data_IF_247308579271
#
_entry.id   IF_247308579271
#
_cell.length_a   1.000
_cell.length_b   1.000
_cell.length_c   1.000
_cell.angle_alpha   90.00
_cell.angle_beta   90.00
_cell.angle_gamma   90.00
#
_symmetry.space_group_name_H-M   'P 1'
#
loop_
_entity.id
_entity.type
_entity.pdbx_description
1 polymer ?
#
# COMPACT_ATOMS: atom_id res chain seq x y z
N UNK A 1 -11.98 -13.30 2.62
CA UNK A 1 -12.89 -14.06 1.12
C UNK A 1 -13.11 -12.68 0.42
N UNK A 2 -13.92 -12.26 1.16
CA UNK A 2 -14.74 -11.25 -0.16
C UNK A 2 -13.82 -9.73 -0.70
N UNK A 3 -13.05 -9.59 0.06
CA UNK A 3 -12.32 -8.26 0.08
C UNK A 3 -11.24 -8.59 -1.26
N UNK A 4 -10.68 -9.52 -1.04
CA UNK A 4 -10.02 -10.67 -2.19
C UNK A 4 -10.35 -10.49 -3.78
N UNK A 5 -11.77 -10.82 -3.59
CA UNK A 5 -12.38 -11.29 -4.85
C UNK A 5 -12.76 -10.21 -5.37
N UNK A 6 -13.21 -8.73 -5.10
CA UNK A 6 -13.19 -7.86 -5.14
C UNK A 6 -12.11 -7.26 -5.63
N UNK A 7 -10.90 -7.30 -5.16
CA UNK A 7 -9.60 -6.49 -5.78
C UNK A 7 -9.08 -7.34 -6.89
N UNK A 8 -9.14 -8.71 -6.75
CA UNK A 8 -9.13 -9.79 -7.99
C UNK A 8 -10.23 -9.22 -9.29
N UNK A 9 -11.48 -8.76 -9.17
CA UNK A 9 -12.41 -8.12 -9.94
C UNK A 9 -11.83 -6.29 -10.61
N UNK A 10 -11.80 -6.02 -9.62
CA UNK A 10 -10.80 -4.67 -10.37
C UNK A 10 -9.78 -4.84 -10.73
N UNK A 11 -8.46 -5.56 -10.78
CA UNK A 11 -7.67 -5.94 -11.45
C UNK A 11 -7.88 -5.96 -12.70
N UNK A 12 -8.84 -7.21 -12.72
CA UNK A 12 -8.87 -8.03 -14.15
C UNK A 12 -9.68 -6.43 -15.02
N UNK A 13 -10.37 -5.73 -14.17
CA UNK A 13 -10.89 -4.09 -15.28
C UNK A 13 -10.10 -3.29 -15.41
N UNK A 14 -9.18 -3.42 -14.53
CA UNK A 14 -7.71 -2.86 -15.22
C UNK A 14 -7.79 -1.11 -13.97
N UNK A 15 -8.78 -1.37 -13.20
CA UNK A 15 -9.18 0.11 -12.30
C UNK A 15 -7.85 0.23 -11.35
N UNK A 16 -6.80 -0.60 -11.05
CA UNK A 16 -5.55 -0.25 -10.00
C UNK A 16 -4.75 -1.30 -10.41
N UNK A 17 -3.24 -0.96 -10.68
CA UNK A 17 -2.46 -2.39 -11.13
C UNK A 17 -2.15 -2.53 -9.71
N UNK A 18 -1.96 -2.24 -8.81
CA UNK A 18 -1.48 -2.85 -7.21
C UNK A 18 -2.54 -3.25 -5.82
N UNK A 19 -2.35 -4.11 -5.60
CA UNK A 19 -3.15 -3.99 -4.44
C UNK A 19 -2.52 -4.45 -3.12
N UNK A 20 -3.07 -4.00 -2.01
CA UNK A 20 -2.20 -4.49 -0.83
C UNK A 20 -3.79 -4.93 -0.30
N UNK A 21 -3.57 -6.15 0.76
CA UNK A 21 -4.23 -7.15 1.94
C UNK A 21 -3.13 -7.24 2.78
N UNK A 22 -3.98 -6.78 3.78
CA UNK A 22 -2.99 -7.51 5.48
C UNK A 22 -4.29 -8.33 6.18
N UNK A 23 -3.88 -9.54 6.56
CA UNK A 23 -3.86 -10.39 7.15
C UNK A 23 -3.14 -11.44 7.88
N UNK A 24 -3.80 -12.63 8.48
CA UNK A 24 -3.67 -13.27 9.02
C UNK A 24 -2.75 -14.21 8.39
N UNK A 25 -1.45 -15.06 8.76
CA UNK A 25 -0.88 -16.34 8.46
C UNK A 25 -1.45 -17.22 7.22
N UNK A 26 -2.54 -17.82 8.11
CA UNK A 26 -3.73 -18.65 7.46
C UNK A 26 -4.55 -18.05 6.31
N UNK A 27 -5.05 -16.72 6.51
CA UNK A 27 -5.49 -15.91 5.08
C UNK A 27 -4.48 -15.46 3.93
N UNK A 28 -3.55 -15.12 4.44
CA UNK A 28 -2.37 -15.10 3.38
C UNK A 28 -2.05 -15.98 2.54
N UNK A 29 -1.90 -17.58 3.04
CA UNK A 29 -1.57 -18.49 3.05
C UNK A 29 -2.90 -18.91 1.60
N UNK A 30 -3.88 -18.55 1.98
CA UNK A 30 -5.18 -18.49 1.25
C UNK A 30 -5.20 -17.85 0.07
N UNK A 31 -4.90 -16.68 0.05
CA UNK A 31 -4.89 -15.68 -0.86
C UNK A 31 -3.88 -15.49 -1.86
N UNK A 32 -2.46 -16.03 -1.23
CA UNK A 32 -1.16 -16.60 -2.36
C UNK A 32 -2.07 -17.72 -3.36
N UNK A 33 -2.14 -18.54 -2.95
CA UNK A 33 -2.83 -19.97 -3.65
C UNK A 33 -3.86 -19.26 -4.28
N UNK A 34 -4.74 -18.96 -3.86
CA UNK A 34 -5.64 -18.14 -5.03
C UNK A 34 -5.16 -17.23 -6.12
N UNK A 35 -3.92 -16.17 -5.99
CA UNK A 35 -3.83 -15.62 -7.06
C UNK A 35 -2.52 -16.48 -7.45
N UNK A 36 -1.91 -17.22 -7.17
CA UNK A 36 -1.24 -17.62 -8.13
C UNK A 36 -1.94 -18.54 -9.28
N UNK A 37 -3.16 -19.38 -8.47
CA UNK A 37 -4.24 -19.90 -9.59
C UNK A 37 -4.45 -19.18 -10.79
N UNK A 38 -4.82 -17.94 -10.21
CA UNK A 38 -5.32 -16.81 -11.34
C UNK A 38 -3.78 -16.11 -12.05
N UNK A 39 -2.68 -16.57 -11.62
CA UNK A 39 -2.01 -16.16 -12.73
C UNK A 39 -1.41 -14.80 -12.28
N UNK A 40 -1.49 -14.17 -10.99
CA UNK A 40 -1.76 -12.96 -10.60
C UNK A 40 -0.21 -12.65 -9.50
N UNK A 41 0.41 -11.74 -10.24
CA UNK A 41 1.97 -11.64 -9.56
C UNK A 41 1.89 -11.18 -8.48
N UNK A 42 2.71 -11.72 -7.40
CA UNK A 42 2.49 -11.43 -5.84
C UNK A 42 3.41 -11.16 -5.22
N UNK A 43 3.61 -10.71 -3.75
CA UNK A 43 4.66 -10.09 -2.85
C UNK A 43 3.87 -10.44 -1.13
N UNK A 44 4.88 -10.75 -0.14
CA UNK A 44 4.55 -11.34 0.63
C UNK A 44 5.93 -10.61 1.74
N UNK A 45 5.05 -9.60 2.44
CA UNK A 45 5.88 -8.61 3.45
C UNK A 45 5.07 -8.94 4.82
N UNK A 46 6.18 -9.24 5.82
CA UNK A 46 6.20 -9.92 6.71
C UNK A 46 6.52 -9.39 7.46
N UNK A 47 4.79 -8.53 8.32
CA UNK A 47 4.56 -7.19 9.13
C UNK A 47 5.10 -7.91 10.64
N UNK A 48 4.21 -9.16 11.18
CA UNK A 48 4.76 -9.27 12.81
C UNK A 48 4.15 -11.13 12.69
N UNK A 49 4.08 -11.40 13.76
CA UNK A 49 4.08 -13.11 13.89
C UNK A 49 2.83 -13.31 13.47
N UNK A 50 1.78 -12.17 13.70
CA UNK A 50 0.55 -12.20 13.53
C UNK A 50 -0.30 -11.76 12.18
N UNK A 51 0.31 -10.75 11.15
CA UNK A 51 -0.18 -10.26 10.35
C UNK A 51 1.13 -9.95 9.12
N UNK A 52 0.35 -10.33 7.96
CA UNK A 52 1.28 -10.59 7.00
C UNK A 52 0.48 -9.66 6.28
N UNK A 53 1.33 -8.62 5.27
CA UNK A 53 0.68 -8.09 4.01
C UNK A 53 0.80 -8.67 3.03
N UNK A 54 0.55 -9.07 1.82
CA UNK A 54 0.17 -9.30 0.45
C UNK A 54 0.35 -8.20 -0.64
N UNK A 55 1.34 -8.24 -1.26
CA UNK A 55 1.38 -6.89 -2.67
C UNK A 55 0.69 -7.68 -3.86
N UNK A 56 0.02 -7.30 -4.73
CA UNK A 56 -0.18 -8.42 -5.72
C UNK A 56 -1.19 -7.29 -6.85
N UNK A 57 -0.95 -7.84 -8.26
CA UNK A 57 -1.22 -7.59 -9.01
C UNK A 57 -0.04 -7.35 -10.34
N UNK A 58 -0.38 -5.85 -11.30
CA UNK A 58 1.03 -6.34 -12.51
C UNK A 58 2.02 -6.36 -11.80
N UNK A 59 3.00 -7.33 -12.54
CA UNK A 59 4.48 -7.48 -12.45
C UNK A 59 5.01 -6.48 -12.31
N UNK A 60 5.51 -5.31 -13.10
CA UNK A 60 6.18 -4.34 -12.64
C UNK A 60 5.93 -3.37 -11.34
N UNK A 61 5.02 -3.26 -11.15
CA UNK A 61 4.22 -2.75 -9.47
C UNK A 61 4.87 -3.56 -8.33
N UNK A 62 4.52 -5.10 -8.65
CA UNK A 62 4.69 -5.75 -7.63
C UNK A 62 5.98 -5.94 -7.38
N UNK A 63 6.98 -5.54 -8.73
CA UNK A 63 8.18 -6.18 -8.23
C UNK A 63 8.93 -4.35 -7.57
N UNK A 64 8.09 -3.04 -8.14
CA UNK A 64 8.80 -2.37 -7.42
C UNK A 64 8.38 -1.94 -6.23
N UNK A 65 7.24 -2.66 -5.50
CA UNK A 65 7.21 -2.68 -4.19
C UNK A 65 7.77 -3.21 -3.63
N UNK A 66 8.10 -4.43 -3.77
CA UNK A 66 9.54 -5.51 -3.30
C UNK A 66 10.16 -4.68 -3.10
N UNK A 67 10.94 -3.93 -4.13
CA UNK A 67 12.08 -3.17 -4.20
C UNK A 67 12.00 -1.65 -2.55
N UNK A 68 11.22 -1.19 -2.81
CA UNK A 68 10.47 -0.44 -1.99
C UNK A 68 10.58 -1.03 -0.25
N UNK A 69 9.59 -1.99 -0.37
CA UNK A 69 8.96 -2.14 0.88
C UNK A 69 9.83 -3.58 1.71
N UNK A 70 10.96 -2.95 2.00
CA UNK A 70 12.30 -3.90 1.99
C UNK A 70 12.49 -3.42 4.47
N UNK A 71 11.67 -2.54 4.62
CA UNK A 71 11.32 -2.31 6.33
C UNK A 71 9.96 -2.38 6.17
N UNK A 72 9.49 -2.74 7.73
CA UNK A 72 8.22 -1.91 8.16
C UNK A 72 7.61 -1.13 7.26
N UNK A 73 6.26 -0.81 7.07
CA UNK A 73 5.91 0.42 6.06
C UNK A 73 6.36 1.82 7.25
N UNK A 74 5.82 1.44 8.13
CA UNK A 74 6.02 2.85 9.61
C UNK A 74 7.77 3.67 9.05
N UNK A 75 8.47 3.08 9.01
CA UNK A 75 10.03 3.11 8.93
C UNK A 75 10.12 3.15 7.60
N UNK A 76 9.33 3.80 6.35
CA UNK A 76 9.77 3.92 4.92
C UNK A 76 10.10 5.46 4.91
N UNK A 77 10.89 5.38 4.18
CA UNK A 77 11.08 7.20 3.95
C UNK A 77 10.06 8.09 3.64
N UNK A 78 10.34 9.21 3.76
CA UNK A 78 9.21 10.18 3.04
C UNK A 78 8.81 9.56 1.39
N UNK A 79 10.01 9.85 1.30
CA UNK A 79 9.84 9.33 -0.45
C UNK A 79 9.60 7.86 -1.02
N UNK A 80 10.05 7.12 -0.12
CA UNK A 80 9.25 5.41 -0.28
C UNK A 80 7.79 5.86 -0.14
N UNK A 81 7.35 6.04 0.79
CA UNK A 81 6.06 6.02 1.21
C UNK A 81 5.33 7.07 -0.07
N UNK A 82 5.78 7.55 -0.02
CA UNK A 82 4.71 8.93 -1.56
C UNK A 82 4.96 7.94 -2.45
N UNK A 83 5.94 6.90 -3.61
CA UNK A 83 6.17 5.90 -4.52
C UNK A 83 5.08 5.22 -3.64
N UNK A 84 4.78 4.29 -2.95
CA UNK A 84 4.39 2.86 -2.42
C UNK A 84 3.05 3.55 -2.53
N UNK A 85 2.42 4.92 -1.70
CA UNK A 85 0.88 5.44 -2.19
C UNK A 85 0.54 5.58 -3.42
N UNK A 86 1.15 6.32 -4.20
CA UNK A 86 0.95 6.20 -6.05
C UNK A 86 0.78 4.68 -6.25
N UNK A 87 1.96 4.18 -6.21
CA UNK A 87 1.67 3.09 -6.60
C UNK A 87 -0.02 2.14 -6.05
N UNK A 88 -0.39 2.62 -4.87
CA UNK A 88 -1.91 1.75 -4.59
C UNK A 88 -2.91 3.01 -4.84
N UNK A 89 -2.36 3.50 -5.77
CA UNK A 89 -3.39 4.90 -6.09
C UNK A 89 -4.19 5.31 -4.99
N UNK A 90 -3.42 6.00 -4.17
CA UNK A 90 -4.08 7.05 -3.63
C UNK A 90 -3.66 8.32 -4.00
N UNK A 91 -4.77 9.34 -4.51
CA UNK A 91 -4.60 10.86 -4.54
C UNK A 91 -3.52 11.87 -4.55
N UNK A 92 -3.19 11.98 -5.53
CA UNK A 92 -2.10 13.03 -5.54
C UNK A 92 -1.70 14.06 -4.89
N UNK A 93 -3.02 14.95 -4.74
CA UNK A 93 -2.66 15.91 -3.95
C UNK A 93 -2.49 15.47 -2.04
N UNK A 94 -3.50 14.49 -1.97
CA UNK A 94 -2.80 14.00 -0.38
C UNK A 94 -2.11 13.31 -0.24
N UNK A 95 -0.87 12.74 -1.04
CA UNK A 95 0.10 12.36 -0.92
C UNK A 95 1.27 13.48 -0.84
N UNK A 96 1.09 14.55 -1.49
CA UNK A 96 1.61 15.76 -1.74
C UNK A 96 2.28 16.36 -0.56
N UNK A 97 0.30 16.51 0.08
CA UNK A 97 0.50 16.73 1.93
C UNK A 97 1.06 15.91 2.72
N UNK A 98 0.96 14.57 2.93
CA UNK A 98 1.84 13.54 3.36
C UNK A 98 2.67 13.88 3.42
N UNK A 99 3.44 13.41 2.43
CA UNK A 99 4.75 14.02 2.12
C UNK A 99 5.72 15.16 2.73
N UNK A 100 5.08 16.04 2.14
CA UNK A 100 5.43 17.56 3.27
C UNK A 100 5.82 17.59 4.50
N UNK A 101 4.33 17.14 4.91
CA UNK A 101 4.50 16.71 6.63
C UNK A 101 5.53 15.95 7.08
N UNK A 102 5.94 14.68 6.41
CA UNK A 102 6.61 13.60 6.59
C UNK A 102 8.18 14.09 6.73
N UNK A 103 8.37 14.78 5.67
CA UNK A 103 9.46 15.80 5.07
C UNK A 103 10.32 16.67 6.25
N UNK A 104 8.87 17.38 6.80
CA UNK A 104 9.43 18.39 7.59
C UNK A 104 10.34 18.00 8.98
N UNK A 105 9.17 16.85 9.51
CA UNK A 105 9.56 16.30 10.79
C UNK A 105 10.30 15.38 10.14
N UNK A 106 11.04 14.76 9.45
CA UNK A 106 11.91 14.47 8.92
C UNK A 106 13.80 15.55 8.98
N UNK A 107 13.47 16.35 8.36
CA UNK A 107 14.20 17.68 8.61
C UNK A 107 14.43 18.22 9.59
N UNK A 108 13.42 18.30 11.09
CA UNK A 108 13.29 18.60 12.04
C UNK A 108 12.58 19.95 12.47
N UNK A 109 11.83 20.66 10.72
CA UNK A 109 11.23 21.42 10.22
C UNK A 109 9.62 21.75 11.19
N UNK A 110 9.23 22.78 11.42
CA UNK A 110 7.44 22.79 11.71
C UNK A 110 6.96 21.83 10.36
N UNK A 111 5.75 21.15 10.68
CA UNK A 111 4.93 20.66 9.38
C UNK A 111 4.24 21.67 8.76
N UNK A 112 3.80 22.16 7.67
CA UNK A 112 3.14 23.24 6.83
C UNK A 112 1.73 23.12 7.45
N UNK A 113 1.28 24.13 7.98
CA UNK A 113 -0.13 24.45 8.58
C UNK A 113 -1.20 23.60 7.59
N UNK A 114 -1.64 22.46 8.24
CA UNK A 114 -2.84 21.92 7.73
C UNK A 114 -4.43 22.25 7.97
N UNK A 115 -4.38 22.84 6.58
CA UNK A 115 -5.72 23.51 6.40
C UNK A 115 -7.05 21.82 6.63
N UNK A 116 -7.96 22.19 7.88
CA UNK A 116 -8.76 21.15 7.86
C UNK A 116 -10.08 20.96 7.37
N UNK A 117 -10.09 21.98 6.42
CA UNK A 117 -11.25 21.83 5.13
C UNK A 117 -11.35 21.15 4.25
N UNK A 118 -9.47 20.00 3.69
CA UNK A 118 -9.60 19.98 2.55
C UNK A 118 -9.63 18.42 2.91
N UNK A 119 -9.92 17.91 4.43
CA UNK A 119 -9.97 16.51 4.69
C UNK A 119 -11.02 15.37 4.44
N UNK A 120 -12.04 15.54 3.51
CA UNK A 120 -13.08 14.74 3.63
C UNK A 120 -12.72 13.44 2.40
N UNK A 121 -11.71 12.83 3.08
CA UNK A 121 -11.65 11.50 2.64
C UNK A 121 -10.41 10.46 3.53
N UNK A 122 -10.00 10.90 4.58
CA UNK A 122 -8.68 10.07 5.16
C UNK A 122 -9.31 9.27 6.74
N UNK A 123 -10.49 8.57 6.27
CA UNK A 123 -10.73 7.29 7.63
C UNK A 123 -10.91 6.06 6.73
N UNK A 124 -9.71 5.43 6.66
CA UNK A 124 -9.17 4.22 6.75
C UNK A 124 -7.95 3.28 6.89
N UNK A 125 -7.61 2.81 8.41
CA UNK A 125 -7.23 2.14 8.53
C UNK A 125 -5.26 2.25 8.78
N UNK A 126 -4.88 2.73 10.08
CA UNK A 126 -3.44 1.92 10.88
C UNK A 126 -4.89 0.64 12.08
#
# INVERSE_FOLDING_TARGET
MKVLINQIYEYRKGVRALFMLTASGPEIAQSAARLEREGIDHFLHFVSPTKTNIFFGRKPWVETARRIVTCPLNRLSPEEDFILGTLLGYDGEGQCHRYLTRRSRHDGLAPPPESRADWQGATAGV
#
